data_IF_979488135390
#
_entry.id   IF_979488135390
#
_cell.length_a   1.000
_cell.length_b   1.000
_cell.length_c   1.000
_cell.angle_alpha   90.00
_cell.angle_beta   90.00
_cell.angle_gamma   90.00
#
_symmetry.space_group_name_H-M   'P 1'
#
loop_
_entity.id
_entity.type
_entity.pdbx_description
1 polymer ?
#
# COMPACT_ATOMS: atom_id res chain seq x y z
N UNK A 1 19.37 -20.75 24.83
CA UNK A 1 17.67 -21.13 25.22
C UNK A 1 17.32 -20.12 23.57
N UNK A 2 17.40 -20.52 22.76
CA UNK A 2 17.00 -20.16 21.13
C UNK A 2 15.39 -20.44 21.60
N UNK A 3 14.43 -19.72 21.65
CA UNK A 3 12.79 -20.16 21.83
C UNK A 3 12.60 -20.18 20.35
N UNK A 4 11.86 -21.19 19.85
CA UNK A 4 11.66 -21.17 18.26
C UNK A 4 9.87 -20.24 17.94
N UNK A 5 10.13 -18.74 17.68
CA UNK A 5 9.20 -18.48 17.93
C UNK A 5 8.44 -18.90 16.13
N UNK A 6 8.73 -19.12 15.37
CA UNK A 6 8.52 -18.95 13.75
C UNK A 6 7.89 -19.86 12.72
N UNK A 7 7.04 -20.87 13.14
CA UNK A 7 6.51 -21.33 11.73
C UNK A 7 5.05 -21.73 12.28
N UNK A 8 4.05 -21.99 12.62
CA UNK A 8 2.68 -21.67 12.74
C UNK A 8 1.54 -20.42 12.25
N UNK A 9 2.50 -19.14 12.72
CA UNK A 9 1.70 -18.15 12.26
C UNK A 9 1.86 -17.84 10.95
N UNK A 10 2.48 -18.37 10.44
CA UNK A 10 2.33 -18.06 8.89
C UNK A 10 1.94 -19.24 8.21
N UNK A 11 1.63 -20.27 8.50
CA UNK A 11 1.04 -20.82 7.63
C UNK A 11 -0.72 -20.77 8.28
N UNK A 12 -1.04 -20.41 9.51
CA UNK A 12 -3.02 -20.37 9.60
C UNK A 12 -3.00 -18.85 9.05
N UNK A 13 -1.82 -17.84 8.60
CA UNK A 13 -1.86 -16.47 8.42
C UNK A 13 -2.44 -16.78 6.61
N UNK A 14 -1.41 -17.56 6.27
CA UNK A 14 -1.70 -17.96 4.21
C UNK A 14 -3.07 -18.80 4.28
N UNK A 15 -3.39 -19.54 5.22
CA UNK A 15 -4.27 -20.49 4.87
C UNK A 15 -5.97 -19.14 4.86
N UNK A 16 -5.56 -18.42 6.08
CA UNK A 16 -6.83 -17.56 5.94
C UNK A 16 -7.22 -16.67 4.78
N UNK A 17 -5.95 -16.16 4.14
CA UNK A 17 -5.80 -15.62 2.56
C UNK A 17 -6.63 -16.32 1.62
N UNK A 18 -5.30 -17.93 1.35
CA UNK A 18 -5.95 -18.99 0.31
C UNK A 18 -7.53 -18.89 0.25
N UNK A 19 -8.39 -18.89 1.45
CA UNK A 19 -9.73 -19.10 1.39
C UNK A 19 -10.64 -18.44 0.74
N UNK A 20 -10.26 -17.23 0.51
CA UNK A 20 -11.20 -15.99 0.05
C UNK A 20 -11.12 -15.62 -1.30
N UNK A 21 -10.04 -15.97 -2.21
CA UNK A 21 -10.20 -15.20 -3.76
C UNK A 21 -9.09 -16.78 -4.47
N UNK A 22 -9.72 -16.28 -5.70
CA UNK A 22 -9.14 -17.44 -6.58
C UNK A 22 -7.68 -17.51 -6.86
N UNK A 23 -6.82 -18.59 -6.60
CA UNK A 23 -6.02 -18.98 -6.36
C UNK A 23 -5.12 -19.32 -7.77
N UNK A 24 -5.57 -19.48 -9.02
CA UNK A 24 -5.51 -19.47 -10.10
C UNK A 24 -5.88 -18.81 -11.40
N UNK A 25 -5.20 -17.45 -11.12
CA UNK A 25 -5.70 -16.41 -12.10
C UNK A 25 -4.02 -16.33 -13.33
N UNK A 26 -4.80 -16.01 -14.24
CA UNK A 26 -3.65 -15.26 -15.56
C UNK A 26 -3.55 -13.71 -15.16
N UNK A 27 -2.26 -13.52 -14.55
CA UNK A 27 -1.86 -12.15 -14.67
C UNK A 27 -0.69 -11.51 -15.67
N UNK A 28 -0.99 -10.12 -15.86
CA UNK A 28 0.15 -9.72 -16.68
C UNK A 28 0.83 -8.61 -15.71
N UNK A 29 2.16 -8.35 -16.20
CA UNK A 29 3.02 -7.37 -15.30
C UNK A 29 3.20 -6.58 -15.85
N UNK A 30 3.15 -5.07 -15.66
CA UNK A 30 3.78 -3.85 -16.62
C UNK A 30 4.55 -3.55 -15.74
N UNK A 31 5.72 -3.17 -16.27
CA UNK A 31 6.87 -2.41 -15.08
C UNK A 31 7.72 -3.87 -14.63
N UNK A 32 9.25 -4.54 -14.61
CA UNK A 32 9.79 -5.28 -14.49
C UNK A 32 11.08 -5.19 -13.58
N UNK A 33 11.01 -4.06 -12.54
CA UNK A 33 12.10 -3.27 -12.08
C UNK A 33 11.94 -4.43 -10.46
N UNK A 34 12.24 -4.03 -9.08
CA UNK A 34 12.41 -4.73 -8.13
C UNK A 34 11.11 -4.95 -7.57
N UNK A 35 9.58 -4.50 -7.78
CA UNK A 35 8.71 -4.99 -7.27
C UNK A 35 8.07 -6.12 -8.62
N UNK A 36 8.33 -5.64 -9.71
CA UNK A 36 7.65 -6.52 -10.39
C UNK A 36 8.22 -8.26 -10.66
N UNK A 37 9.98 -8.32 -10.10
CA UNK A 37 10.12 -9.18 -10.05
C UNK A 37 9.58 -10.05 -8.68
N UNK A 38 9.56 -8.87 -7.56
CA UNK A 38 8.92 -10.12 -6.39
C UNK A 38 7.74 -10.19 -6.66
N UNK A 39 6.78 -9.41 -6.99
CA UNK A 39 5.85 -9.70 -7.65
C UNK A 39 5.34 -11.10 -8.42
N UNK A 40 6.06 -11.27 -9.01
CA UNK A 40 6.34 -12.18 -10.23
C UNK A 40 6.57 -13.90 -9.10
N UNK A 41 7.42 -13.57 -8.19
CA UNK A 41 7.70 -15.02 -7.16
C UNK A 41 6.49 -14.92 -6.34
N UNK A 42 5.59 -14.36 -5.80
CA UNK A 42 4.75 -13.76 -5.04
C UNK A 42 3.88 -14.67 -5.49
N UNK A 43 3.20 -14.44 -6.79
CA UNK A 43 1.77 -14.47 -7.36
C UNK A 43 2.15 -16.30 -8.15
N UNK A 44 3.24 -16.10 -8.26
CA UNK A 44 3.72 -18.04 -8.52
C UNK A 44 3.87 -18.83 -7.41
N UNK A 45 4.06 -18.76 -6.45
CA UNK A 45 4.29 -19.14 -4.85
C UNK A 45 2.52 -19.25 -4.63
N UNK A 46 1.69 -18.29 -5.14
CA UNK A 46 0.48 -18.08 -4.38
C UNK A 46 -0.58 -18.92 -6.02
N UNK A 47 -0.03 -19.47 -6.71
CA UNK A 47 0.05 -20.50 -7.53
C UNK A 47 -0.85 -19.86 -9.02
N UNK A 48 -0.68 -18.69 -9.07
CA UNK A 48 -1.08 -17.67 -10.35
C UNK A 48 -0.40 -18.16 -11.45
N UNK A 49 -0.46 -17.70 -12.79
CA UNK A 49 -0.14 -18.14 -14.02
C UNK A 49 0.37 -16.81 -14.24
N UNK A 50 1.97 -16.25 -14.71
CA UNK A 50 2.48 -14.83 -15.35
C UNK A 50 2.47 -15.64 -16.84
N UNK A 51 1.10 -14.44 -17.25
CA UNK A 51 1.27 -14.84 -18.94
C UNK A 51 1.75 -13.95 -19.80
N UNK A 52 2.26 -12.31 -19.23
CA UNK A 52 3.16 -11.59 -19.88
C UNK A 52 3.90 -11.09 -19.43
N UNK A 53 4.57 -10.30 -19.38
CA UNK A 53 5.66 -8.95 -18.85
C UNK A 53 5.77 -8.02 -19.49
N UNK A 54 5.35 -6.99 -19.28
CA UNK A 54 5.70 -5.80 -20.22
C UNK A 54 6.98 -5.06 -19.21
N UNK A 55 7.71 -4.39 -20.13
CA UNK A 55 8.58 -3.50 -19.89
C UNK A 55 8.86 -2.39 -20.92
N UNK A 56 10.28 -1.55 -20.97
CA UNK A 56 10.68 -0.40 -21.77
C UNK A 56 10.81 -0.71 -22.94
N UNK A 57 11.39 -2.18 -22.94
CA UNK A 57 11.67 -2.52 -24.34
C UNK A 57 10.84 -3.40 -24.81
N UNK A 58 9.45 -3.92 -25.02
CA UNK A 58 8.65 -4.37 -25.40
C UNK A 58 6.91 -4.12 -24.87
N UNK A 59 6.95 -2.90 -25.14
CA UNK A 59 5.52 -1.74 -24.87
C UNK A 59 4.40 -2.48 -26.02
N UNK A 60 5.22 -2.72 -27.53
CA UNK A 60 4.16 -3.56 -28.42
C UNK A 60 2.97 -4.71 -27.58
N UNK A 61 3.80 -5.52 -26.86
CA UNK A 61 3.37 -6.89 -26.20
C UNK A 61 1.80 -6.83 -25.54
N UNK A 62 1.23 -5.07 -25.32
CA UNK A 62 -0.09 -4.85 -24.87
C UNK A 62 -1.39 -5.49 -25.86
N UNK A 63 -0.91 -5.57 -27.24
CA UNK A 63 -1.59 -6.11 -28.07
C UNK A 63 -1.53 -7.07 -28.42
N UNK A 64 -0.87 -8.11 -27.57
CA UNK A 64 -0.73 -9.52 -27.78
C UNK A 64 -1.63 -10.43 -26.96
N UNK A 65 -2.04 -11.33 -27.87
CA UNK A 65 -2.73 -12.87 -27.08
C UNK A 65 -2.35 -12.97 -25.68
N UNK A 66 -1.48 -13.40 -25.39
CA UNK A 66 -0.63 -13.32 -24.15
C UNK A 66 -1.31 -11.95 -23.15
N UNK A 67 -0.95 -10.92 -23.43
CA UNK A 67 -1.33 -9.84 -22.19
C UNK A 67 -3.04 -10.01 -22.57
N UNK A 68 -3.69 -10.00 -23.59
CA UNK A 68 -5.12 -10.24 -23.77
C UNK A 68 -5.85 -11.00 -22.78
N UNK A 69 -5.16 -12.17 -22.48
CA UNK A 69 -5.54 -13.49 -21.63
C UNK A 69 -5.37 -13.38 -20.53
N UNK A 70 -5.13 -12.24 -19.99
CA UNK A 70 -4.63 -12.02 -18.56
C UNK A 70 -5.77 -11.35 -17.91
N UNK A 71 -6.42 -11.89 -16.86
CA UNK A 71 -7.43 -11.48 -15.95
C UNK A 71 -7.52 -9.79 -15.20
N UNK A 72 -5.86 -10.00 -15.06
CA UNK A 72 -5.42 -8.57 -14.11
C UNK A 72 -3.97 -8.60 -14.66
N UNK A 73 -3.90 -7.00 -14.62
CA UNK A 73 -2.38 -6.80 -15.34
C UNK A 73 -1.59 -5.87 -13.54
N UNK A 74 -1.33 -6.41 -12.94
CA UNK A 74 0.02 -5.69 -11.70
C UNK A 74 0.63 -4.33 -12.21
N UNK A 75 0.48 -3.28 -11.98
CA UNK A 75 1.14 -2.37 -12.50
C UNK A 75 2.72 -1.70 -11.73
N UNK A 76 3.50 -1.57 -11.67
CA UNK A 76 4.21 -0.91 -11.14
C UNK A 76 5.76 -0.25 -11.93
N UNK A 77 5.62 0.86 -12.62
CA UNK A 77 6.60 1.52 -13.15
C UNK A 77 6.50 3.08 -12.65
N UNK A 78 6.70 4.20 -13.48
CA UNK A 78 6.87 5.47 -13.41
C UNK A 78 6.02 6.68 -13.80
N UNK A 79 5.61 7.52 -13.06
CA UNK A 79 4.60 8.29 -13.64
C UNK A 79 4.23 8.66 -14.77
N UNK A 80 5.05 9.27 -15.38
CA UNK A 80 5.07 9.82 -16.57
C UNK A 80 4.52 8.42 -17.79
N UNK A 81 4.72 7.43 -17.55
CA UNK A 81 3.82 6.05 -18.56
C UNK A 81 2.37 5.72 -17.80
N UNK A 82 2.21 5.73 -16.80
CA UNK A 82 1.62 4.81 -15.96
C UNK A 82 -0.08 5.52 -16.43
N UNK A 83 -0.31 6.54 -16.99
CA UNK A 83 -1.58 6.85 -17.29
C UNK A 83 -2.15 6.03 -18.79
N UNK A 84 -0.93 5.89 -19.70
CA UNK A 84 -1.14 5.20 -21.20
C UNK A 84 -0.84 3.60 -21.12
N UNK A 85 -0.27 3.14 -19.72
CA UNK A 85 -0.37 1.65 -19.32
C UNK A 85 -1.73 1.53 -19.43
N UNK A 86 -2.36 2.23 -18.50
CA UNK A 86 -3.65 2.01 -18.08
C UNK A 86 -4.68 2.13 -18.87
N UNK A 87 -4.58 2.98 -20.12
CA UNK A 87 -5.16 3.27 -21.03
C UNK A 87 -5.56 2.18 -22.23
N UNK A 88 -3.98 1.31 -22.20
CA UNK A 88 -3.57 0.66 -23.46
C UNK A 88 -4.33 -0.80 -22.65
N UNK A 89 -3.83 -1.14 -21.17
CA UNK A 89 -4.50 -2.09 -20.97
C UNK A 89 -6.30 -2.55 -20.96
N UNK A 90 -6.70 -1.07 -20.45
CA UNK A 90 -8.26 -1.29 -20.85
C UNK A 90 -8.78 -1.51 -22.16
N UNK A 91 -7.86 -0.41 -23.07
CA UNK A 91 -8.31 -1.00 -24.61
C UNK A 91 -7.79 -2.60 -24.93
N UNK A 92 -7.56 -3.36 -23.86
CA UNK A 92 -6.89 -5.01 -23.95
C UNK A 92 -8.38 -5.58 -23.53
N UNK A 93 -9.12 -4.72 -22.61
CA UNK A 93 -9.80 -5.21 -21.96
C UNK A 93 -9.85 -5.92 -20.73
N UNK A 94 -8.60 -5.65 -20.38
CA UNK A 94 -7.70 -6.08 -19.04
C UNK A 94 -7.75 -5.02 -17.57
N UNK A 95 -8.44 -5.77 -16.83
CA UNK A 95 -8.36 -4.68 -15.05
C UNK A 95 -6.92 -4.41 -14.81
N UNK A 96 -7.10 -3.43 -13.91
CA UNK A 96 -5.07 -2.84 -13.39
C UNK A 96 -5.49 -2.67 -11.96
N UNK A 97 -4.16 -3.56 -11.43
CA UNK A 97 -3.92 -3.06 -10.24
C UNK A 97 -2.57 -1.94 -10.43
N UNK A 98 -2.78 -1.08 -9.85
CA UNK A 98 -1.46 -0.18 -9.60
C UNK A 98 -0.87 0.68 -8.57
N UNK A 99 0.35 0.37 -8.12
CA UNK A 99 1.10 0.98 -7.07
C UNK A 99 2.08 2.45 -7.74
N UNK A 100 1.97 2.37 -9.20
CA UNK A 100 2.67 3.74 -9.51
C UNK A 100 1.91 4.98 -8.53
N UNK A 101 2.77 6.43 -8.58
CA UNK A 101 2.39 7.28 -7.63
C UNK A 101 2.49 8.37 -8.68
N UNK A 102 2.74 9.82 -8.29
CA UNK A 102 2.52 11.05 -8.84
C UNK A 102 2.21 11.06 -10.33
N UNK A 103 0.88 10.79 -10.26
CA UNK A 103 -0.11 11.23 -11.44
C UNK A 103 -1.03 11.07 -10.76
N UNK A 104 -1.77 11.29 -9.70
CA UNK A 104 -3.11 11.60 -9.46
C UNK A 104 -3.84 13.02 -9.44
N UNK A 105 -3.16 14.10 -9.96
CA UNK A 105 -3.55 15.01 -10.16
C UNK A 105 -4.75 14.78 -11.73
N UNK A 106 -4.36 13.64 -12.48
CA UNK A 106 -4.99 13.24 -12.96
C UNK A 106 -6.53 12.30 -12.88
N UNK A 107 -6.69 11.89 -11.46
CA UNK A 107 -7.68 10.83 -11.45
C UNK A 107 -9.10 11.42 -11.48
N UNK A 108 -9.74 12.80 -11.24
CA UNK A 108 -10.88 13.05 -12.00
C UNK A 108 -11.12 12.52 -13.47
N UNK A 109 -10.08 13.10 -14.25
CA UNK A 109 -10.13 12.56 -15.62
C UNK A 109 -10.48 10.89 -16.12
N UNK A 110 -9.25 10.35 -14.99
CA UNK A 110 -9.25 8.76 -14.83
C UNK A 110 -10.34 8.43 -14.90
N UNK A 111 -11.26 8.42 -13.41
CA UNK A 111 -12.21 7.98 -13.16
C UNK A 111 -13.22 8.27 -14.00
N UNK A 112 -13.59 9.07 -14.91
CA UNK A 112 -14.34 9.13 -16.05
C UNK A 112 -14.17 8.60 -17.14
N UNK A 113 -13.25 8.07 -17.27
CA UNK A 113 -12.50 7.20 -18.42
C UNK A 113 -13.09 6.21 -18.48
N UNK A 114 -12.86 5.24 -16.68
CA UNK A 114 -13.46 4.12 -16.12
C UNK A 114 -14.54 4.09 -16.34
N UNK A 115 -15.18 4.68 -15.97
CA UNK A 115 -16.63 4.72 -15.67
C UNK A 115 -17.26 4.20 -17.05
N UNK A 116 -17.27 5.15 -18.01
CA UNK A 116 -17.66 5.37 -19.46
C UNK A 116 -17.21 4.31 -20.45
N UNK A 117 -15.88 3.62 -20.20
CA UNK A 117 -14.88 2.31 -20.45
C UNK A 117 -15.50 1.19 -19.96
N UNK A 118 -16.32 1.20 -18.83
CA UNK A 118 -16.71 -0.32 -18.08
C UNK A 118 -15.33 -0.67 -17.84
N UNK A 119 -14.46 0.24 -17.39
CA UNK A 119 -12.99 -0.36 -17.30
C UNK A 119 -12.88 -0.71 -15.37
N UNK A 120 -11.54 -1.38 -15.31
CA UNK A 120 -11.47 -1.29 -13.81
C UNK A 120 -9.90 -0.93 -13.14
N UNK A 121 -9.72 -0.26 -12.41
CA UNK A 121 -8.50 -0.08 -11.83
C UNK A 121 -8.37 0.16 -9.90
N UNK A 122 -7.70 -0.73 -9.80
CA UNK A 122 -7.26 -0.94 -8.30
C UNK A 122 -6.27 0.23 -7.95
N UNK A 123 -6.40 1.36 -7.36
CA UNK A 123 -5.02 1.92 -7.22
C UNK A 123 -4.61 2.19 -5.62
N UNK A 124 -3.53 2.11 -5.38
CA UNK A 124 -3.32 2.50 -3.63
C UNK A 124 -1.66 3.05 -4.02
N UNK A 125 -1.24 3.77 -2.94
CA UNK A 125 0.10 4.82 -2.62
C UNK A 125 0.63 3.83 -1.84
N UNK A 126 0.13 2.27 -1.28
CA UNK A 126 0.34 1.71 -0.45
C UNK A 126 0.00 0.29 -0.42
N UNK A 127 0.06 -0.69 -0.87
CA UNK A 127 -0.05 -1.96 -0.81
C UNK A 127 0.15 -3.20 0.46
N UNK A 128 0.71 -2.54 1.35
CA UNK A 128 1.36 -3.36 2.84
C UNK A 128 -0.08 -3.70 3.78
N UNK A 129 -0.15 -4.75 3.60
CA UNK A 129 -1.87 -4.81 4.44
C UNK A 129 -1.10 -4.50 5.82
N UNK A 130 -0.32 -4.83 6.15
CA UNK A 130 -0.08 -4.36 7.68
C UNK A 130 0.05 -2.99 7.86
N UNK A 131 0.57 -2.30 6.70
CA UNK A 131 0.30 -0.82 6.98
C UNK A 131 -0.97 -0.03 7.26
N UNK A 132 -2.24 -0.43 5.84
CA UNK A 132 -3.68 -0.42 5.98
C UNK A 132 -3.84 -0.53 7.45
N UNK A 133 -3.92 -1.88 7.60
CA UNK A 133 -4.08 -2.03 9.59
C UNK A 133 -4.48 -1.02 10.21
N UNK A 134 -2.63 -0.67 10.14
CA UNK A 134 -1.96 0.24 11.12
C UNK A 134 -2.66 1.48 11.02
N UNK A 135 -2.98 2.02 9.93
CA UNK A 135 -3.52 3.17 9.33
C UNK A 135 -5.15 3.22 9.73
N UNK A 136 -5.91 2.07 9.94
CA UNK A 136 -7.20 2.07 10.26
C UNK A 136 -7.15 2.16 11.89
N UNK A 137 -5.96 1.04 12.76
CA UNK A 137 -5.87 1.46 14.32
C UNK A 137 -5.40 2.73 14.82
N UNK A 138 -4.64 3.31 13.82
CA UNK A 138 -4.35 4.77 14.30
C UNK A 138 -5.50 5.12 14.27
N UNK A 139 -6.41 5.39 12.95
CA UNK A 139 -7.46 6.49 12.61
C UNK A 139 -8.44 5.88 13.95
N UNK A 140 -8.88 4.45 13.97
CA UNK A 140 -9.72 4.42 15.61
C UNK A 140 -9.07 5.00 16.67
N UNK A 141 -8.10 4.76 16.70
CA UNK A 141 -7.18 5.00 18.64
C UNK A 141 -7.26 6.30 18.89
N UNK A 142 -7.05 7.13 17.16
CA UNK A 142 -7.04 8.87 17.54
C UNK A 142 -8.59 9.11 18.08
N UNK A 143 -9.37 8.66 17.17
CA UNK A 143 -10.66 9.12 17.93
C UNK A 143 -10.72 8.66 19.12
N UNK A 144 -10.79 7.59 19.62
CA UNK A 144 -10.65 7.74 21.23
C UNK A 144 -9.91 7.85 22.30
N UNK A 145 -8.84 8.70 22.01
CA UNK A 145 -7.86 9.82 22.48
C UNK A 145 -8.38 10.90 22.59
N UNK A 146 -9.08 11.47 21.75
CA UNK A 146 -9.82 12.78 21.44
C UNK A 146 -10.75 13.17 22.84
N UNK A 147 -10.74 12.20 23.42
CA UNK A 147 -11.66 12.29 24.76
C UNK A 147 -10.72 12.01 26.26
N UNK A 148 -9.10 12.37 25.76
CA UNK A 148 -8.14 12.15 26.69
C UNK A 148 -7.58 13.00 26.80
N UNK A 149 -7.36 14.14 27.25
CA UNK A 149 -6.55 15.68 26.57
C UNK A 149 -5.55 15.34 27.20
N UNK A 150 -5.13 14.70 28.50
CA UNK A 150 -4.16 14.71 29.21
C UNK A 150 -2.51 13.71 28.48
N UNK A 151 -3.13 13.32 27.53
CA UNK A 151 -2.08 12.59 26.62
C UNK A 151 -1.87 13.43 25.28
N UNK A 152 -0.18 13.74 25.33
CA UNK A 152 -0.43 14.19 24.01
C UNK A 152 0.13 12.92 22.68
N UNK A 153 0.41 13.68 21.23
CA UNK A 153 0.89 12.61 20.89
C UNK A 153 2.13 12.68 19.62
N UNK A 154 2.98 12.19 19.40
CA UNK A 154 3.86 12.14 18.28
C UNK A 154 3.92 10.97 17.59
N UNK A 155 4.14 10.75 16.56
CA UNK A 155 5.08 10.25 15.51
C UNK A 155 6.28 10.06 15.39
N UNK A 156 6.96 8.52 15.09
CA UNK A 156 8.39 8.73 14.98
C UNK A 156 7.98 7.35 13.92
N UNK A 157 9.67 7.50 12.68
CA UNK A 157 9.42 6.77 11.46
C UNK A 157 11.24 6.41 11.74
N UNK A 158 11.40 5.28 10.96
CA UNK A 158 13.05 5.20 10.45
C UNK A 158 13.12 4.30 9.56
N UNK A 159 13.78 4.98 8.48
CA UNK A 159 13.96 4.54 7.35
C UNK A 159 15.48 3.87 6.91
N UNK A 160 15.77 3.55 5.68
CA UNK A 160 17.14 2.99 5.37
C UNK A 160 17.82 4.34 5.02
N UNK A 161 18.94 4.80 4.79
CA UNK A 161 20.32 5.67 5.11
C UNK A 161 19.83 6.26 3.57
N UNK A 162 19.32 5.60 2.53
CA UNK A 162 19.45 6.25 1.20
C UNK A 162 18.00 7.12 0.61
N UNK A 163 16.76 7.33 1.85
CA UNK A 163 15.80 7.59 1.45
C UNK A 163 15.56 9.10 1.77
N UNK A 164 15.16 9.49 0.79
CA UNK A 164 15.52 11.29 0.43
C UNK A 164 14.46 11.88 1.15
N UNK A 165 13.01 11.39 0.83
CA UNK A 165 11.90 12.21 1.68
C UNK A 165 12.02 12.27 3.04
N UNK A 166 11.81 12.84 4.01
CA UNK A 166 11.09 13.12 4.88
C UNK A 166 10.23 14.08 6.08
N UNK A 167 9.01 14.41 6.30
CA UNK A 167 8.37 12.43 6.50
C UNK A 167 8.10 12.08 5.11
N UNK A 168 8.03 10.50 5.39
CA UNK A 168 7.71 9.47 4.37
C UNK A 168 6.48 9.55 4.31
N UNK A 169 5.93 9.01 2.87
CA UNK A 169 4.34 9.28 2.95
C UNK A 169 3.50 8.75 3.70
N UNK A 170 3.62 7.68 4.42
CA UNK A 170 3.07 6.45 5.26
C UNK A 170 2.91 7.29 6.85
N UNK A 171 4.07 8.05 6.98
CA UNK A 171 4.15 8.81 8.05
C UNK A 171 3.16 10.02 8.48
N UNK A 172 2.86 10.45 6.87
CA UNK A 172 2.35 11.61 6.65
C UNK A 172 0.61 11.49 6.74
N UNK A 173 0.33 10.50 6.07
CA UNK A 173 -0.87 9.76 6.39
C UNK A 173 -1.18 9.47 7.35
N UNK A 174 -0.43 8.99 8.35
CA UNK A 174 -0.61 8.69 10.09
C UNK A 174 -0.89 10.05 10.39
N UNK A 175 0.04 10.56 10.39
CA UNK A 175 -0.44 12.10 11.15
C UNK A 175 -1.70 12.65 10.61
N UNK A 176 -1.90 12.72 9.43
CA UNK A 176 -3.91 13.48 8.79
C UNK A 176 -4.74 12.01 9.18
N UNK A 177 -4.22 11.22 9.79
CA UNK A 177 -5.62 10.31 10.01
C UNK A 177 -6.24 10.56 12.05
N UNK A 178 -4.57 11.49 12.40
CA UNK A 178 -4.40 11.55 13.44
C UNK A 178 -5.51 12.85 13.85
N UNK A 179 -4.68 13.81 12.72
CA UNK A 179 -5.61 15.03 12.91
C UNK A 179 -6.73 15.44 12.42
N UNK A 180 -7.72 14.39 11.74
CA UNK A 180 -9.01 14.34 11.66
C UNK A 180 -9.96 14.07 12.61
N UNK A 181 -9.48 13.10 13.90
CA UNK A 181 -9.78 12.40 14.89
C UNK A 181 -9.54 13.55 16.27
N UNK A 182 -8.63 14.08 16.04
CA UNK A 182 -7.77 15.11 17.40
C UNK A 182 -8.47 16.12 17.03
N UNK A 183 -9.46 16.97 18.01
CA UNK A 183 -9.60 18.24 17.79
C UNK A 183 -8.64 19.39 18.48
N UNK A 184 -7.83 18.74 19.36
CA UNK A 184 -6.28 19.48 20.05
C UNK A 184 -5.04 19.86 19.50
N UNK A 185 -5.95 18.81 17.80
CA UNK A 185 -3.91 19.28 17.00
C UNK A 185 -4.37 19.72 15.61
N UNK A 186 -3.68 20.18 15.06
CA UNK A 186 -4.09 21.12 13.81
C UNK A 186 -3.08 20.71 12.19
N UNK A 187 -1.89 20.72 13.13
CA UNK A 187 -0.67 20.63 12.28
C UNK A 187 0.15 19.01 12.65
N UNK A 188 0.69 18.75 11.91
CA UNK A 188 2.14 18.32 11.86
C UNK A 188 3.56 18.64 12.20
N UNK A 189 4.56 18.54 12.33
CA UNK A 189 5.54 19.39 12.07
C UNK A 189 6.96 18.41 12.24
N UNK A 190 7.82 19.20 11.51
CA UNK A 190 9.59 18.24 11.82
C UNK A 190 9.61 18.13 12.93
N UNK A 191 9.59 19.13 14.07
CA UNK A 191 9.90 19.78 14.66
C UNK A 191 10.42 18.52 16.17
N UNK A 192 11.16 18.51 17.31
CA UNK A 192 11.08 18.03 18.07
C UNK A 192 10.13 18.73 19.71
N UNK A 193 10.59 19.86 19.17
CA UNK A 193 9.57 20.80 20.11
C UNK A 193 8.30 21.12 19.71
N UNK A 194 7.25 20.82 20.14
CA UNK A 194 5.90 21.55 19.39
C UNK A 194 5.24 22.57 20.38
N UNK A 195 4.15 23.47 20.11
CA UNK A 195 2.81 23.80 20.51
C UNK A 195 2.02 22.80 20.92
N UNK A 196 1.05 22.98 21.94
CA UNK A 196 0.52 22.24 22.17
C UNK A 196 -0.59 21.63 20.93
N UNK A 197 -0.99 22.65 20.27
CA UNK A 197 -1.80 22.56 18.98
C UNK A 197 -1.12 21.60 17.41
N UNK A 198 0.32 21.16 17.67
CA UNK A 198 1.23 20.99 16.72
C UNK A 198 1.39 19.27 17.32
N UNK A 199 1.75 18.52 16.48
CA UNK A 199 2.23 17.43 16.41
C UNK A 199 3.40 16.47 15.75
N UNK A 200 4.73 16.16 16.53
CA UNK A 200 5.72 15.92 15.87
C UNK A 200 5.55 14.37 14.70
N UNK A 201 6.49 14.94 14.00
CA UNK A 201 7.25 13.75 13.36
C UNK A 201 8.68 13.66 13.47
N UNK A 202 9.07 12.69 14.01
CA UNK A 202 10.43 12.10 14.01
C UNK A 202 11.31 11.77 12.96
N UNK A 203 11.89 12.07 11.98
CA UNK A 203 12.46 11.07 11.15
C UNK A 203 13.42 10.53 11.28
N UNK A 204 14.38 9.50 11.08
CA UNK A 204 15.24 8.62 11.51
C UNK A 204 15.50 8.10 10.16
N UNK A 205 16.85 7.70 10.16
CA UNK A 205 17.95 7.05 8.88
C UNK A 205 18.23 6.07 9.59
N UNK A 206 18.54 5.04 9.48
CA UNK A 206 19.25 3.63 9.94
C UNK A 206 19.23 2.59 8.76
N UNK A 207 20.90 2.51 8.80
CA UNK A 207 21.25 1.42 7.69
C UNK A 207 20.43 1.06 6.65
N UNK A 208 19.85 0.09 6.79
CA UNK A 208 18.69 -0.71 5.32
C UNK A 208 17.67 -1.19 6.07
N UNK A 209 17.10 -0.64 6.97
CA UNK A 209 15.70 -0.59 7.28
C UNK A 209 14.41 -0.22 6.54
N UNK A 210 13.88 -0.98 6.18
CA UNK A 210 12.82 -1.17 5.18
C UNK A 210 11.70 -0.20 5.55
N UNK A 211 11.36 -0.19 6.98
CA UNK A 211 10.35 1.11 7.03
C UNK A 211 9.95 0.67 8.80
N UNK A 212 9.75 1.44 9.63
CA UNK A 212 9.50 1.33 11.01
C UNK A 212 8.24 2.54 11.07
N UNK A 213 7.00 2.28 11.80
CA UNK A 213 6.61 3.59 12.08
C UNK A 213 5.70 3.16 13.25
N UNK A 214 5.80 4.55 14.54
CA UNK A 214 5.12 4.09 15.78
C UNK A 214 4.75 5.62 15.73
N UNK A 215 3.38 5.35 16.49
CA UNK A 215 2.58 6.26 16.82
C UNK A 215 2.75 5.89 18.49
N UNK A 216 3.09 7.32 18.72
CA UNK A 216 3.04 7.17 20.94
C UNK A 216 2.46 8.00 21.58
N UNK A 217 0.89 8.26 22.19
CA UNK A 217 0.33 8.17 23.31
C UNK A 217 1.47 8.53 24.55
N UNK A 218 1.34 10.04 25.11
CA UNK A 218 1.95 9.80 26.38
C UNK A 218 1.62 10.70 27.18
N UNK A 219 1.42 10.01 28.44
CA UNK A 219 0.82 10.56 29.70
C UNK A 219 1.61 11.14 30.72
N UNK A 220 1.40 11.71 31.74
CA UNK A 220 2.70 11.60 33.41
C UNK A 220 2.25 10.08 33.93
N UNK A 221 1.45 9.27 33.64
CA UNK A 221 1.09 8.21 34.15
C UNK A 221 1.37 6.95 33.17
N UNK A 222 1.33 6.70 32.00
CA UNK A 222 1.32 5.97 31.34
C UNK A 222 2.04 6.71 29.74
N UNK A 223 1.89 5.71 28.96
CA UNK A 223 2.15 5.48 27.60
C UNK A 223 1.30 4.43 26.78
N UNK A 224 0.81 4.61 25.40
CA UNK A 224 0.22 4.18 24.73
C UNK A 224 1.27 4.01 23.34
N UNK A 225 1.51 3.01 22.73
CA UNK A 225 2.31 3.00 21.63
C UNK A 225 1.75 1.80 20.62
N UNK A 226 1.65 2.02 19.55
CA UNK A 226 1.73 1.23 18.29
C UNK A 226 2.50 1.15 17.03
N UNK A 227 2.91 -0.01 16.53
CA UNK A 227 4.08 0.10 15.93
C UNK A 227 4.27 -0.64 14.60
N UNK A 228 4.15 -0.38 13.50
CA UNK A 228 4.44 -1.60 12.27
C UNK A 228 5.94 -1.43 11.78
N UNK A 229 6.08 -2.30 11.94
CA UNK A 229 7.22 -2.90 11.66
C UNK A 229 7.81 -3.81 9.99
N UNK A 230 7.84 -3.32 9.21
CA UNK A 230 8.27 -3.41 7.76
C UNK A 230 9.46 -4.31 7.74
N UNK A 231 9.43 -5.98 7.48
CA UNK A 231 10.84 -6.98 7.50
C UNK A 231 11.14 -6.91 6.08
N UNK A 232 10.33 -6.84 5.06
CA UNK A 232 10.81 -7.23 3.77
C UNK A 232 10.16 -6.32 2.46
N UNK A 233 9.85 -5.73 1.31
CA UNK A 233 9.13 -5.48 0.28
C UNK A 233 7.77 -6.52 0.54
N UNK A 234 8.62 -7.69 0.83
CA UNK A 234 7.42 -8.88 0.42
C UNK A 234 5.87 -8.51 0.38
N UNK A 235 5.59 -7.67 2.09
CA UNK A 235 4.51 -7.02 1.88
C UNK A 235 3.78 -6.45 0.86
N UNK A 236 4.54 -5.47 0.71
CA UNK A 236 3.65 -4.60 -0.60
C UNK A 236 3.64 -5.35 -1.63
N UNK A 237 4.34 -6.28 -2.17
CA UNK A 237 3.95 -7.37 -3.01
C UNK A 237 3.11 -8.56 -3.19
N UNK A 238 2.77 -9.16 -2.02
CA UNK A 238 1.74 -9.73 -2.06
C UNK A 238 0.29 -9.34 -1.52
N UNK A 239 0.73 -7.89 -1.04
CA UNK A 239 -0.86 -7.24 -1.09
C UNK A 239 -0.99 -6.65 -2.41
N UNK A 240 -0.01 -6.46 -3.37
CA UNK A 240 -0.64 -6.17 -5.00
C UNK A 240 -0.68 -7.67 -5.68
N UNK A 241 -0.91 -8.84 -5.07
CA UNK A 241 -1.17 -9.56 -5.92
C UNK A 241 -3.07 -10.41 -4.68
N UNK A 242 -2.56 -10.22 -3.61
CA UNK A 242 -4.25 -10.19 -2.99
C UNK A 242 -4.98 -9.08 -3.98
N UNK A 243 -4.43 -8.00 -4.07
CA UNK A 243 -5.72 -7.24 -4.91
C UNK A 243 -6.00 -7.25 -6.29
N UNK A 244 -4.98 -7.66 -6.84
CA UNK A 244 -5.35 -8.84 -8.38
C UNK A 244 -6.22 -9.79 -7.87
N UNK A 245 -6.25 -10.25 -7.32
CA UNK A 245 -7.50 -11.57 -6.74
C UNK A 245 -8.42 -11.20 -6.71
N UNK A 246 -8.65 -9.47 -5.66
CA UNK A 246 -9.75 -9.03 -4.85
C UNK A 246 -10.31 -8.60 -6.34
N UNK A 247 -9.45 -7.88 -7.28
CA UNK A 247 -9.84 -7.29 -8.92
C UNK A 247 -10.75 -7.69 -9.64
N UNK A 248 -10.37 -9.11 -10.24
CA UNK A 248 -11.17 -10.22 -10.72
C UNK A 248 -12.74 -10.23 -10.91
N UNK A 249 -13.03 -9.50 -12.22
CA UNK A 249 -14.45 -9.66 -12.56
C UNK A 249 -14.90 -8.22 -11.94
N UNK A 250 -14.57 -7.18 -10.51
CA UNK A 250 -14.97 -6.16 -10.67
C UNK A 250 -15.21 -5.54 -12.10
N UNK A 251 -15.39 -4.28 -11.66
CA UNK A 251 -15.94 -3.05 -12.26
C UNK A 251 -15.69 -1.28 -11.45
N UNK A 252 -14.96 -0.85 -12.19
CA UNK A 252 -14.78 0.90 -11.27
C UNK A 252 -13.21 1.11 -10.69
N UNK A 253 -13.01 2.46 -10.42
CA UNK A 253 -12.08 2.19 -9.39
C UNK A 253 -12.31 2.13 -8.25
N UNK A 254 -11.32 1.11 -7.84
CA UNK A 254 -11.05 0.70 -6.06
C UNK A 254 -10.22 0.85 -5.86
N UNK A 255 -9.81 0.73 -4.32
CA UNK A 255 -8.74 0.85 -3.43
C UNK A 255 -8.55 0.14 -2.03
N UNK A 256 -8.16 0.52 -1.15
CA UNK A 256 -7.49 -0.60 0.18
C UNK A 256 -9.10 -0.89 0.80
N UNK A 257 -9.87 0.15 0.64
CA UNK A 257 -10.68 0.64 1.55
C UNK A 257 -12.11 -0.51 1.17
N UNK A 258 -11.92 -0.65 -0.31
CA UNK A 258 -12.84 -1.52 -0.92
C UNK A 258 -12.63 -3.08 -0.74
N UNK A 259 -11.44 -3.45 -0.45
CA UNK A 259 -10.77 -4.65 0.14
C UNK A 259 -10.86 -5.22 1.06
N UNK A 260 -10.38 -4.56 2.17
CA UNK A 260 -9.98 -4.45 3.55
C UNK A 260 -11.37 -4.35 4.44
N UNK A 261 -12.44 -3.68 3.85
CA UNK A 261 -13.63 -3.60 4.61
C UNK A 261 -13.58 -3.27 6.34
N UNK A 262 -12.83 -2.03 6.44
CA UNK A 262 -12.46 -1.54 7.90
C UNK A 262 -13.67 -0.42 8.19
#
# INVERSE_FOLDING_TARGET
>A
MTTGFNTRYTTDYLLFINSTYNTNMKIALIGYGKMGKTIERIARERGHEIVSIIDVDNTNDFDSDAFKSAEVAIEFTVPQVALSNYRRAFASGVAVVSGTTGWTEQLPQLKREIEAGNSTLFWSSNFSLGVNVFMAVNKYLAGIMNQFPNYDVEISEVHHTQKLDAPSGTAITLAEGILEQLDRKNIWVKETETNPNEMAIKSFRRGQVPGIHTVCYESEVDTITITHDAKSRDGFALGAVIAAEFTAGKKGFLGMEDMLKF
#
